data_IF_189207506796
#
_entry.id   IF_189207506796
#
_cell.length_a   1.000
_cell.length_b   1.000
_cell.length_c   1.000
_cell.angle_alpha   90.00
_cell.angle_beta   90.00
_cell.angle_gamma   90.00
#
_symmetry.space_group_name_H-M   'P 1'
#
loop_
_entity.id
_entity.type
_entity.pdbx_description
1 polymer ?
#
# COMPACT_ATOMS: atom_id res chain seq x y z
N UNK A 1 0.39 -17.36 11.06
CA UNK A 1 0.16 -15.51 12.09
C UNK A 1 0.66 -16.01 12.97
N UNK A 2 1.08 -16.93 14.47
CA UNK A 2 1.14 -16.87 15.42
C UNK A 2 2.90 -16.72 15.51
N UNK A 3 4.20 -16.71 14.72
CA UNK A 3 5.52 -16.11 14.74
C UNK A 3 5.09 -14.84 14.55
N UNK A 4 4.40 -14.19 13.77
CA UNK A 4 4.64 -12.43 13.09
C UNK A 4 3.87 -12.04 14.51
N UNK A 5 2.95 -12.48 15.23
CA UNK A 5 2.03 -11.95 16.49
C UNK A 5 2.85 -12.21 17.87
N UNK A 6 4.06 -12.99 17.96
CA UNK A 6 4.64 -13.21 19.20
C UNK A 6 5.96 -11.89 18.45
N UNK A 7 6.33 -12.00 17.36
CA UNK A 7 6.97 -10.75 17.17
C UNK A 7 6.62 -9.24 17.23
N UNK A 8 5.21 -9.14 17.20
CA UNK A 8 4.79 -8.14 17.42
C UNK A 8 4.72 -7.58 18.99
N UNK A 9 4.17 -8.42 19.46
CA UNK A 9 4.07 -8.78 21.52
C UNK A 9 5.31 -8.18 22.02
N UNK A 10 6.61 -8.77 21.46
CA UNK A 10 7.66 -8.47 22.00
C UNK A 10 8.35 -6.86 21.53
N UNK A 11 7.82 -6.62 20.26
CA UNK A 11 8.13 -5.19 20.17
C UNK A 11 7.17 -3.83 20.82
N UNK A 12 5.97 -4.23 20.92
CA UNK A 12 5.28 -3.39 21.90
C UNK A 12 5.25 -3.60 23.55
N UNK A 13 6.37 -4.61 23.45
CA UNK A 13 6.41 -5.15 25.22
C UNK A 13 7.05 -3.83 25.99
N UNK A 14 6.36 -3.22 27.34
CA UNK A 14 6.43 -2.26 27.66
C UNK A 14 5.73 -0.77 27.38
N UNK A 15 5.58 -0.69 25.97
CA UNK A 15 4.48 0.60 25.46
C UNK A 15 3.62 0.87 26.47
N UNK A 16 3.64 2.28 26.90
CA UNK A 16 2.99 3.09 27.63
C UNK A 16 1.43 2.70 26.95
N UNK A 17 1.27 3.09 26.02
CA UNK A 17 0.24 3.80 24.75
C UNK A 17 -0.66 2.66 23.96
N UNK A 18 0.23 1.05 23.42
CA UNK A 18 -0.16 0.01 23.18
C UNK A 18 -0.39 -1.31 23.64
N UNK A 19 -1.35 -2.01 23.99
CA UNK A 19 -0.92 -3.22 24.59
C UNK A 19 -1.52 -3.47 23.25
N UNK A 20 -0.29 -5.25 23.15
CA UNK A 20 -0.97 -6.29 22.31
C UNK A 20 -0.58 -7.68 22.78
N UNK A 21 -1.59 -8.32 22.97
CA UNK A 21 -1.85 -9.70 23.97
C UNK A 21 -2.75 -10.93 23.25
N UNK A 22 -2.53 -11.79 23.15
CA UNK A 22 -3.72 -12.83 22.99
C UNK A 22 -4.05 -13.24 24.22
N UNK A 23 -5.32 -13.72 23.97
CA UNK A 23 -6.58 -14.23 24.57
C UNK A 23 -6.88 -15.47 24.55
N UNK A 24 -6.80 -16.73 25.31
CA UNK A 24 -6.87 -18.30 24.91
C UNK A 24 -8.39 -18.37 25.32
N UNK A 25 -9.24 -18.03 24.13
CA UNK A 25 -10.51 -18.49 24.26
C UNK A 25 -11.02 -19.97 24.53
N UNK A 26 -10.06 -20.87 24.09
CA UNK A 26 -10.66 -22.51 25.10
C UNK A 26 -10.40 -22.75 25.92
N UNK A 27 -9.84 -21.74 27.46
CA UNK A 27 -9.41 -21.88 28.68
C UNK A 27 -9.91 -20.90 29.05
N UNK A 28 -9.19 -20.46 30.39
CA UNK A 28 -9.61 -18.91 31.11
C UNK A 28 -10.47 -18.12 30.42
N UNK A 29 -9.78 -17.53 29.03
CA UNK A 29 -10.83 -16.88 28.30
C UNK A 29 -12.19 -16.70 27.65
N UNK A 30 -12.53 -17.92 27.52
CA UNK A 30 -14.21 -18.04 26.94
C UNK A 30 -14.87 -17.21 27.15
N UNK A 31 -15.22 -16.99 28.42
CA UNK A 31 -16.06 -15.47 28.75
C UNK A 31 -16.38 -13.98 27.49
N UNK A 32 -15.06 -13.92 28.20
CA UNK A 32 -14.52 -12.47 27.16
C UNK A 32 -14.67 -12.50 26.18
N UNK A 33 -13.99 -13.76 25.49
CA UNK A 33 -14.31 -14.05 23.68
C UNK A 33 -15.24 -14.26 23.16
N UNK A 34 -16.75 -14.63 24.39
CA UNK A 34 -18.09 -14.59 23.94
C UNK A 34 -18.92 -13.08 24.03
N UNK A 35 -17.84 -12.45 25.24
CA UNK A 35 -18.76 -10.94 24.90
C UNK A 35 -18.24 -9.98 24.25
N UNK A 36 -17.10 -10.05 23.56
CA UNK A 36 -16.54 -9.47 22.64
C UNK A 36 -16.53 -10.00 20.95
N UNK A 37 -17.62 -11.18 21.00
CA UNK A 37 -18.60 -11.53 19.76
C UNK A 37 -16.83 -12.55 18.69
N UNK A 38 -16.33 -13.02 19.01
CA UNK A 38 -15.41 -13.72 19.11
C UNK A 38 -16.25 -15.13 18.64
N UNK A 39 -16.34 -15.40 16.97
CA UNK A 39 -17.04 -16.69 16.42
C UNK A 39 -16.25 -17.50 15.59
N UNK A 40 -14.66 -17.65 15.88
CA UNK A 40 -13.75 -18.49 14.94
C UNK A 40 -12.39 -17.85 15.33
N UNK A 41 -10.98 -18.81 15.48
CA UNK A 41 -9.97 -18.43 15.69
C UNK A 41 -8.93 -19.25 14.58
N UNK A 42 -7.71 -17.62 14.06
CA UNK A 42 -7.78 -16.66 14.81
C UNK A 42 -8.53 -15.29 14.25
N UNK A 43 -9.20 -14.77 15.55
CA UNK A 43 -9.72 -13.21 15.68
C UNK A 43 -8.79 -12.49 16.00
N UNK A 44 -8.44 -11.32 15.12
CA UNK A 44 -7.31 -10.21 15.92
C UNK A 44 -8.77 -8.89 16.38
N UNK A 45 -8.91 -8.28 17.39
CA UNK A 45 -9.87 -7.42 17.45
C UNK A 45 -8.61 -5.94 18.28
N UNK A 46 -9.36 -4.88 17.81
CA UNK A 46 -8.84 -3.37 18.30
C UNK A 46 -9.57 -2.40 18.59
N UNK A 47 -8.69 -1.21 19.22
CA UNK A 47 -9.45 -0.56 20.27
C UNK A 47 -10.00 -0.40 21.50
N UNK A 48 -10.41 0.26 22.17
CA UNK A 48 -10.69 0.72 23.37
C UNK A 48 -11.38 -1.09 24.04
N UNK A 49 -10.88 -1.31 25.19
CA UNK A 49 -11.47 -2.45 25.99
C UNK A 49 -12.71 -2.88 25.80
N UNK A 50 -13.55 -1.46 25.84
CA UNK A 50 -15.22 -1.51 25.98
C UNK A 50 -15.35 -1.46 24.84
N UNK A 51 -14.99 -0.83 23.55
CA UNK A 51 -15.45 -0.45 22.21
C UNK A 51 -14.30 -1.44 21.28
N UNK A 52 -14.07 -2.58 21.08
CA UNK A 52 -13.41 -3.28 20.13
C UNK A 52 -14.12 -3.92 19.18
N UNK A 53 -13.05 -3.27 17.84
CA UNK A 53 -13.80 -3.22 16.79
C UNK A 53 -12.89 -4.78 15.56
N UNK A 54 -13.40 -5.17 14.86
CA UNK A 54 -13.40 -6.22 13.76
C UNK A 54 -12.04 -5.58 13.30
N UNK A 55 -10.16 -6.40 13.03
CA UNK A 55 -9.41 -6.26 12.09
C UNK A 55 -9.86 -6.85 11.35
N UNK A 56 -9.68 -6.35 10.29
CA UNK A 56 -9.43 -6.94 8.71
C UNK A 56 -8.48 -6.27 7.76
N UNK A 57 -7.45 -6.17 8.01
CA UNK A 57 -6.27 -5.70 7.60
C UNK A 57 -5.52 -6.81 7.60
N UNK A 58 -3.84 -6.87 6.46
CA UNK A 58 -3.22 -7.81 6.66
C UNK A 58 -2.44 -7.94 7.82
N UNK A 59 -2.16 -9.95 8.28
CA UNK A 59 -1.65 -10.25 9.22
C UNK A 59 -0.37 -10.65 9.22
N UNK A 60 0.28 -10.41 8.37
CA UNK A 60 1.67 -10.23 8.09
C UNK A 60 2.17 -8.71 9.02
N UNK A 61 3.38 -9.33 9.77
CA UNK A 61 4.49 -8.36 10.61
C UNK A 61 4.50 -6.86 10.20
N UNK A 62 4.79 -6.51 9.05
CA UNK A 62 4.90 -5.72 8.31
C UNK A 62 3.47 -4.82 8.35
N UNK A 63 2.44 -5.02 7.97
CA UNK A 63 0.99 -4.78 8.12
C UNK A 63 0.60 -4.11 9.56
N UNK A 64 0.88 -5.37 10.36
CA UNK A 64 0.40 -5.33 11.95
C UNK A 64 1.29 -4.31 12.44
N UNK A 65 2.37 -4.09 12.65
CA UNK A 65 3.63 -3.10 12.99
C UNK A 65 3.03 -1.77 12.34
N UNK A 66 2.65 -1.36 11.81
CA UNK A 66 1.92 -0.35 10.93
C UNK A 66 0.85 -0.09 11.24
N UNK A 67 -0.27 -1.07 11.46
CA UNK A 67 -1.25 -0.71 11.87
C UNK A 67 -1.37 -0.42 13.62
N UNK A 68 -0.69 -1.12 14.93
CA UNK A 68 0.28 -0.59 15.73
C UNK A 68 0.41 0.27 15.87
N UNK A 69 0.91 0.61 14.87
CA UNK A 69 1.71 2.16 15.55
C UNK A 69 1.27 2.99 15.01
N UNK A 70 -0.29 3.08 14.13
CA UNK A 70 -1.59 4.05 14.37
C UNK A 70 -1.91 4.05 15.19
N UNK A 71 -2.13 3.04 16.50
CA UNK A 71 -2.95 2.97 17.65
C UNK A 71 -2.42 3.58 18.49
N UNK A 72 -2.92 4.67 19.52
CA UNK A 72 -2.32 5.48 20.40
C UNK A 72 -1.35 6.76 20.03
N UNK A 73 -1.21 7.53 21.08
CA UNK A 73 -0.15 8.72 20.47
C UNK A 73 0.74 8.29 19.44
N UNK A 74 0.78 9.30 18.32
CA UNK A 74 2.00 9.28 17.28
C UNK A 74 3.08 9.90 18.05
N UNK A 75 4.32 9.45 17.79
CA UNK A 75 5.93 10.58 17.63
C UNK A 75 5.44 11.94 17.25
N UNK A 76 5.90 12.54 18.58
CA UNK A 76 6.13 14.02 17.99
C UNK A 76 6.44 14.58 19.37
N UNK A 77 6.38 15.93 19.34
CA UNK A 77 7.02 16.75 20.14
C UNK A 77 6.32 16.68 21.84
N UNK A 78 4.88 16.49 21.82
CA UNK A 78 4.31 15.82 22.83
C UNK A 78 4.41 14.60 23.36
N UNK A 79 5.26 13.57 22.63
CA UNK A 79 5.32 12.02 23.18
C UNK A 79 6.72 11.70 22.85
N UNK A 80 7.78 11.98 22.59
CA UNK A 80 9.02 12.03 22.15
C UNK A 80 9.45 10.47 23.02
N UNK A 81 9.14 10.05 23.66
CA UNK A 81 9.53 8.56 24.10
C UNK A 81 9.50 7.63 23.27
N UNK A 82 8.16 7.59 22.15
CA UNK A 82 7.90 7.11 21.15
C UNK A 82 8.76 7.32 20.18
N UNK A 83 9.33 8.29 19.61
CA UNK A 83 10.26 8.39 19.00
C UNK A 83 11.69 7.67 18.84
N UNK A 84 11.91 7.54 17.66
CA UNK A 84 13.59 6.99 17.80
C UNK A 84 14.42 8.11 17.44
N UNK A 85 15.72 7.87 17.78
CA UNK A 85 16.84 8.15 18.20
C UNK A 85 16.72 9.47 16.60
N UNK A 86 16.58 9.14 15.70
CA UNK A 86 17.15 10.06 14.83
C UNK A 86 15.73 11.24 14.42
N UNK A 87 14.57 10.85 14.64
CA UNK A 87 13.30 11.78 14.54
C UNK A 87 13.35 12.73 15.94
N UNK A 88 13.81 11.60 17.14
CA UNK A 88 14.19 12.88 18.91
C UNK A 88 15.08 14.16 18.14
N UNK A 89 16.19 13.88 17.20
CA UNK A 89 17.03 14.56 16.83
C UNK A 89 16.80 15.96 15.84
N UNK A 90 15.82 15.15 15.02
CA UNK A 90 15.61 16.11 14.28
C UNK A 90 14.08 17.16 14.74
N UNK A 91 13.44 16.44 15.71
CA UNK A 91 12.35 17.45 16.60
C UNK A 91 13.02 18.35 17.41
N UNK A 92 14.05 17.88 17.84
CA UNK A 92 14.72 19.07 18.77
C UNK A 92 16.04 20.05 17.48
N UNK A 93 16.23 19.68 16.47
CA UNK A 93 17.11 20.47 15.75
C UNK A 93 15.63 21.32 14.90
N UNK A 94 14.23 21.09 14.89
CA UNK A 94 12.95 21.81 14.50
C UNK A 94 12.63 22.71 15.39
N UNK A 95 12.63 22.29 16.74
CA UNK A 95 12.00 23.38 17.79
C UNK A 95 13.14 24.08 17.93
N UNK A 96 14.52 24.05 17.95
CA UNK A 96 15.49 25.00 18.04
C UNK A 96 15.43 26.10 17.07
N UNK A 97 14.31 26.01 16.00
CA UNK A 97 14.41 27.29 14.65
C UNK A 97 13.39 28.18 15.48
N UNK A 98 13.31 29.13 14.71
CA UNK A 98 12.19 30.59 15.03
C UNK A 98 11.48 29.57 14.11
N UNK A 99 9.96 30.20 14.98
CA UNK A 99 8.76 30.24 14.32
C UNK A 99 8.66 30.31 12.34
N UNK A 100 9.62 31.92 12.36
CA UNK A 100 9.45 32.27 10.31
C UNK A 100 10.46 31.38 9.52
N UNK A 101 11.41 30.88 10.56
CA UNK A 101 12.63 29.79 9.58
C UNK A 101 11.24 28.36 9.44
N UNK A 102 10.88 27.90 10.45
CA UNK A 102 10.11 26.92 10.28
C UNK A 102 8.75 26.66 9.41
N UNK A 103 8.27 27.76 9.48
CA UNK A 103 7.39 28.28 7.65
C UNK A 103 7.80 28.08 6.75
N UNK A 104 8.95 28.81 6.65
CA UNK A 104 9.55 29.40 5.32
C UNK A 104 9.97 27.50 5.03
N UNK A 105 10.49 26.65 5.78
CA UNK A 105 11.06 25.39 5.54
C UNK A 105 9.44 24.51 4.99
N UNK A 106 8.61 24.49 5.85
CA UNK A 106 7.34 23.83 5.23
C UNK A 106 7.05 24.52 4.02
N UNK A 107 6.58 25.76 3.66
CA UNK A 107 6.48 26.11 2.18
C UNK A 107 7.11 25.89 1.11
N UNK A 108 8.72 25.76 1.85
CA UNK A 108 9.65 25.83 0.40
C UNK A 108 9.22 23.71 0.10
N UNK A 109 9.07 23.31 1.10
CA UNK A 109 9.25 21.88 0.84
C UNK A 109 7.50 20.92 0.70
N UNK A 110 6.49 21.94 0.96
CA UNK A 110 5.39 21.65 0.21
C UNK A 110 4.61 22.40 -1.55
N UNK A 111 6.18 23.12 -1.28
CA UNK A 111 5.96 23.75 -3.10
C UNK A 111 7.08 22.66 -3.95
N UNK A 112 7.98 21.97 -3.22
CA UNK A 112 9.27 21.01 -3.35
C UNK A 112 7.85 19.45 -4.17
N UNK A 113 6.83 19.44 -2.98
CA UNK A 113 5.90 18.26 -3.00
C UNK A 113 5.19 18.82 -4.20
N UNK A 114 4.17 19.72 -4.41
CA UNK A 114 3.48 20.19 -5.15
C UNK A 114 4.35 20.20 -6.77
N UNK A 115 5.37 20.71 -6.53
CA UNK A 115 6.16 20.45 -8.15
C UNK A 115 6.23 18.71 -8.62
N UNK A 116 6.87 18.06 -7.35
CA UNK A 116 6.85 16.63 -8.00
C UNK A 116 5.79 16.05 -8.65
N UNK A 117 4.53 16.50 -7.62
CA UNK A 117 3.17 15.32 -8.45
C UNK A 117 2.65 16.79 -9.55
N UNK A 118 3.50 18.20 -9.90
CA UNK A 118 2.81 18.31 -11.14
C UNK A 118 3.19 17.92 -12.34
N UNK A 119 4.56 17.76 -12.09
CA UNK A 119 6.01 17.03 -13.26
C UNK A 119 5.27 15.56 -12.79
N UNK A 120 5.06 14.77 -12.33
CA UNK A 120 4.13 13.48 -12.48
C UNK A 120 3.30 13.24 -13.23
N UNK A 121 2.01 14.06 -12.94
CA UNK A 121 1.22 14.60 -13.75
C UNK A 121 1.41 14.55 -14.99
N UNK A 122 2.21 15.76 -15.71
CA UNK A 122 2.50 15.81 -16.97
C UNK A 122 2.98 14.65 -17.19
N UNK A 123 4.08 13.97 -17.01
CA UNK A 123 4.45 12.70 -17.73
C UNK A 123 3.58 11.95 -18.11
N UNK A 124 2.59 11.78 -16.96
CA UNK A 124 1.46 10.47 -16.76
C UNK A 124 0.74 11.32 -18.19
N UNK A 125 0.32 12.14 -18.58
CA UNK A 125 -0.55 12.71 -19.50
C UNK A 125 0.24 12.42 -21.09
N UNK A 126 1.14 12.88 -21.12
CA UNK A 126 2.23 12.90 -22.27
C UNK A 126 2.59 11.32 -22.78
N UNK A 127 2.66 10.24 -21.62
CA UNK A 127 2.17 9.18 -21.30
C UNK A 127 1.04 8.32 -21.96
N UNK A 128 0.36 8.61 -21.92
CA UNK A 128 -1.13 8.39 -22.04
C UNK A 128 -1.72 8.52 -23.62
N UNK A 129 -1.47 10.47 -24.51
CA UNK A 129 -1.18 10.89 -25.51
C UNK A 129 -0.41 9.80 -26.30
N UNK A 130 0.76 9.60 -25.80
CA UNK A 130 1.71 8.50 -26.59
C UNK A 130 1.15 6.87 -26.98
N UNK A 131 1.10 6.73 -26.15
CA UNK A 131 -0.71 5.18 -26.13
C UNK A 131 -0.94 5.74 -27.58
N UNK A 132 -2.13 6.18 -26.98
CA UNK A 132 -3.42 6.50 -27.65
C UNK A 132 -2.96 6.62 -29.25
N UNK A 133 -2.07 7.63 -29.54
CA UNK A 133 -0.88 7.93 -30.70
C UNK A 133 -0.87 6.54 -32.04
N UNK A 134 -0.10 5.34 -30.75
CA UNK A 134 0.71 4.38 -30.94
C UNK A 134 -0.73 3.37 -31.29
N UNK A 135 -1.37 3.14 -30.47
CA UNK A 135 -2.26 2.09 -30.40
C UNK A 135 -3.01 2.76 -31.35
N UNK A 136 -3.56 4.09 -31.90
CA UNK A 136 -4.33 4.09 -33.15
C UNK A 136 -3.67 3.70 -34.44
N UNK A 137 -2.19 4.19 -34.31
CA UNK A 137 -1.42 4.51 -35.96
C UNK A 137 -1.65 2.40 -35.67
N UNK A 138 -1.06 1.55 -34.46
CA UNK A 138 -1.34 0.14 -34.50
C UNK A 138 -2.29 -0.73 -35.24
N UNK A 139 -3.66 0.15 -35.15
CA UNK A 139 -4.98 -0.58 -35.64
C UNK A 139 -5.11 0.13 -37.02
N UNK A 140 -4.64 1.27 -37.37
CA UNK A 140 -4.34 1.21 -39.10
C UNK A 140 -3.57 0.82 -39.77
N UNK A 141 -2.50 0.60 -39.10
CA UNK A 141 -1.47 -0.42 -39.76
C UNK A 141 -1.95 -1.84 -39.85
N UNK A 142 -2.73 -2.55 -38.85
CA UNK A 142 -3.47 -3.58 -39.12
C UNK A 142 -4.30 -3.91 -39.81
N UNK A 143 -5.02 -3.07 -40.23
CA UNK A 143 -6.36 -2.84 -40.88
C UNK A 143 -6.01 -2.77 -42.48
N UNK A 144 -4.65 -1.92 -42.60
CA UNK A 144 -4.04 -1.58 -44.08
C UNK A 144 -3.48 -2.82 -44.51
N UNK A 145 -3.13 -3.92 -43.34
CA UNK A 145 -2.12 -5.04 -43.77
C UNK A 145 -3.39 -6.16 -43.96
N UNK A 146 -4.31 -5.80 -43.36
CA UNK A 146 -5.60 -6.92 -43.71
C UNK A 146 -5.90 -6.92 -45.05
N UNK A 147 -6.40 -5.27 -45.59
CA UNK A 147 -6.69 -4.99 -46.42
C UNK A 147 -5.74 -4.90 -47.65
N UNK A 148 -4.70 -5.56 -47.60
CA UNK A 148 -3.60 -5.32 -48.60
C UNK A 148 -3.73 -7.00 -49.63
N UNK A 149 -5.10 -7.47 -49.18
CA UNK A 149 -4.70 -8.88 -50.07
C UNK A 149 -4.46 -10.07 -49.14
N UNK A 150 -3.71 -9.81 -47.95
CA UNK A 150 -3.41 -10.98 -46.93
C UNK A 150 -4.42 -12.03 -47.22
N UNK A 151 -5.78 -11.96 -47.02
CA UNK A 151 -6.69 -12.87 -46.87
C UNK A 151 -6.79 -13.82 -48.16
N UNK A 152 -6.37 -12.93 -49.37
CA UNK A 152 -6.37 -13.62 -50.89
C UNK A 152 -5.24 -14.40 -50.98
N UNK A 153 -4.07 -14.38 -50.43
CA UNK A 153 -2.71 -14.35 -50.30
C UNK A 153 -2.67 -15.84 -49.77
N UNK A 154 -3.25 -15.85 -48.53
CA UNK A 154 -3.75 -16.75 -47.68
C UNK A 154 -4.21 -18.00 -48.34
N UNK A 155 -5.23 -17.14 -49.23
CA UNK A 155 -6.11 -18.75 -49.71
C UNK A 155 -5.59 -19.17 -51.03
N UNK A 156 -4.48 -18.62 -51.33
CA UNK A 156 -3.99 -18.79 -52.56
C UNK A 156 -3.30 -19.69 -52.34
N UNK A 157 -2.14 -19.50 -51.38
CA UNK A 157 -1.03 -20.56 -50.63
C UNK A 157 -1.57 -21.89 -50.34
N UNK A 158 -2.89 -21.73 -49.58
CA UNK A 158 -4.01 -22.82 -49.36
C UNK A 158 -3.99 -23.98 -50.41
N UNK A 159 -3.94 -23.08 -51.31
CA UNK A 159 -4.94 -24.07 -52.84
C UNK A 159 -3.81 -24.51 -53.42
N UNK A 160 -2.62 -24.02 -53.69
CA UNK A 160 -1.42 -24.20 -53.81
C UNK A 160 -0.67 -25.45 -53.35
N UNK A 161 -0.97 -25.63 -51.93
CA UNK A 161 -0.17 -26.56 -51.13
C UNK A 161 -1.29 -27.55 -51.21
N UNK A 162 -2.50 -27.80 -51.60
CA UNK A 162 -3.26 -28.96 -51.62
C UNK A 162 -3.46 -29.06 -53.29
N UNK A 163 -3.02 -28.55 -54.21
CA UNK A 163 -2.43 -28.91 -55.62
C UNK A 163 -1.27 -29.77 -55.51
N UNK A 164 -0.34 -29.79 -54.67
CA UNK A 164 0.66 -30.11 -54.52
C UNK A 164 0.89 -31.68 -53.93
N UNK A 165 0.11 -31.57 -52.99
CA UNK A 165 -0.40 -32.91 -52.32
C UNK A 165 0.53 -32.70 -50.69
N UNK A 166 0.68 -31.65 -50.46
CA UNK A 166 1.30 -30.95 -49.41
C UNK A 166 1.12 -30.86 -48.06
N UNK A 167 -0.54 -31.48 -48.24
CA UNK A 167 -1.55 -31.09 -47.13
C UNK A 167 -1.52 -32.22 -46.15
#
# INVERSE_FOLDING_TARGET
MKPDWDKLMKEFEGSSSVLVADVDCTAGGQGKCQEVGVRGYPTIKYGDPNDLQDYNGGRSFAELQKFAQSLGPTCGPANLDLCDNKKKKLIDEYMALDSTKRESMIKEKEAEIEKLEADFKTFVEGLQKKYQESSDKKDKDVEAVKNSGLGLLKAVNAFQKKAKGEL
#
